data_IF_284053921872
#
_entry.id   IF_284053921872
#
_cell.length_a   1.000
_cell.length_b   1.000
_cell.length_c   1.000
_cell.angle_alpha   90.00
_cell.angle_beta   90.00
_cell.angle_gamma   90.00
#
_symmetry.space_group_name_H-M   'P 1'
#
loop_
_entity.id
_entity.type
_entity.pdbx_description
1 polymer ?
#
# COMPACT_ATOMS: atom_id res chain seq x y z
N UNK A 1 -18.71 -5.86 -8.16
CA UNK A 1 -17.12 -6.20 -7.34
C UNK A 1 -16.10 -6.02 -8.60
N UNK A 2 -14.97 -5.13 -8.05
CA UNK A 2 -14.34 -4.82 -9.36
C UNK A 2 -13.22 -6.04 -9.40
N UNK A 3 -13.20 -5.93 -10.87
CA UNK A 3 -13.01 -7.20 -11.56
C UNK A 3 -11.20 -7.21 -11.55
N UNK A 4 -10.32 -6.18 -11.11
CA UNK A 4 -8.85 -6.34 -11.08
C UNK A 4 -8.95 -6.81 -9.73
N UNK A 5 -8.98 -6.11 -8.44
CA UNK A 5 -9.06 -6.92 -7.20
C UNK A 5 -9.32 -8.30 -7.13
N UNK A 6 -10.90 -8.68 -7.74
CA UNK A 6 -11.01 -10.32 -7.42
C UNK A 6 -10.06 -11.08 -8.46
N UNK A 7 -9.58 -10.37 -9.54
CA UNK A 7 -8.44 -10.96 -10.32
C UNK A 7 -6.71 -11.43 -9.31
N UNK A 8 -6.74 -10.31 -8.56
CA UNK A 8 -5.49 -10.48 -7.60
C UNK A 8 -5.85 -11.23 -6.50
N UNK A 9 -7.33 -11.65 -5.78
CA UNK A 9 -7.53 -12.08 -4.32
C UNK A 9 -7.44 -14.08 -5.51
N UNK A 10 -8.14 -14.02 -6.52
CA UNK A 10 -7.94 -15.42 -7.14
C UNK A 10 -6.64 -16.18 -6.98
N UNK A 11 -6.05 -14.78 -7.41
CA UNK A 11 -4.12 -15.33 -8.22
C UNK A 11 -3.56 -15.53 -6.59
N UNK A 12 -4.36 -14.67 -5.00
CA UNK A 12 -3.16 -15.35 -3.77
C UNK A 12 -3.71 -16.69 -3.79
N UNK A 13 -5.01 -16.99 -3.90
CA UNK A 13 -5.44 -18.25 -3.50
C UNK A 13 -5.07 -19.67 -4.39
N UNK A 14 -5.02 -19.03 -6.13
CA UNK A 14 -4.36 -20.10 -6.65
C UNK A 14 -2.62 -20.10 -6.35
N UNK A 15 -2.16 -19.69 -5.79
CA UNK A 15 -0.54 -19.63 -5.12
C UNK A 15 -0.88 -20.65 -4.11
N UNK A 16 -1.38 -20.40 -2.85
CA UNK A 16 -2.02 -21.12 -1.91
C UNK A 16 -2.75 -22.47 -2.06
N UNK A 17 -3.06 -22.82 -3.20
CA UNK A 17 -3.63 -24.18 -3.80
C UNK A 17 -2.95 -24.90 -4.52
N UNK A 18 -1.30 -24.21 -4.99
CA UNK A 18 -0.55 -24.76 -5.85
C UNK A 18 0.10 -26.06 -5.00
N UNK A 19 0.60 -27.23 -6.13
CA UNK A 19 1.30 -28.34 -5.62
C UNK A 19 2.95 -28.23 -6.22
N UNK A 20 3.92 -28.17 -5.21
CA UNK A 20 3.45 -27.41 -3.63
C UNK A 20 3.41 -26.10 -3.58
N UNK A 21 2.25 -25.88 -2.49
CA UNK A 21 1.89 -24.38 -1.89
C UNK A 21 2.90 -23.92 -1.43
N UNK A 22 2.65 -22.60 -2.42
CA UNK A 22 3.44 -21.53 -2.22
C UNK A 22 2.99 -20.16 -1.21
N UNK A 23 4.20 -19.32 -1.02
CA UNK A 23 3.44 -18.57 0.26
C UNK A 23 3.44 -16.92 -0.33
N UNK A 24 2.70 -16.70 -0.79
CA UNK A 24 2.55 -14.79 -0.98
C UNK A 24 2.89 -14.34 0.04
N UNK A 25 3.92 -13.18 -0.69
CA UNK A 25 4.21 -12.00 0.11
C UNK A 25 3.71 -11.05 -0.82
N UNK A 26 2.68 -10.58 -0.21
CA UNK A 26 1.81 -9.41 -0.70
C UNK A 26 2.54 -7.78 -0.07
N UNK A 27 2.92 -7.25 -1.55
CA UNK A 27 3.45 -6.12 -1.28
C UNK A 27 2.73 -4.60 -1.56
N UNK A 28 2.57 -3.92 -1.05
CA UNK A 28 2.30 -2.26 -0.97
C UNK A 28 2.14 -1.72 0.42
N UNK A 29 2.08 0.08 -0.17
CA UNK A 29 2.14 0.68 0.44
C UNK A 29 0.99 1.07 1.62
N UNK A 30 1.34 2.33 2.16
CA UNK A 30 0.40 2.59 3.15
C UNK A 30 -1.07 2.86 2.49
N UNK A 31 -2.73 2.47 2.81
CA UNK A 31 -3.44 2.66 2.11
C UNK A 31 -4.00 1.81 1.08
N UNK A 32 -3.05 1.07 0.49
CA UNK A 32 -3.00 0.18 -0.76
C UNK A 32 -4.36 -1.38 -0.69
N UNK A 33 -5.03 -1.12 1.11
CA UNK A 33 -5.80 -2.92 1.20
C UNK A 33 -5.34 -3.76 1.44
N UNK A 34 -4.04 -3.71 1.83
CA UNK A 34 -3.59 -5.18 2.18
C UNK A 34 -4.41 -5.69 3.71
N UNK A 35 -4.75 -5.04 4.45
CA UNK A 35 -5.15 -5.92 5.41
C UNK A 35 -6.78 -6.17 5.44
N UNK A 36 -7.50 -5.36 4.08
CA UNK A 36 -8.81 -5.86 3.71
C UNK A 36 -8.30 -6.87 2.75
N UNK A 37 -7.92 -6.91 1.89
CA UNK A 37 -7.43 -8.16 1.38
C UNK A 37 -7.03 -9.46 2.29
N UNK A 38 -6.49 -9.65 2.94
CA UNK A 38 -6.76 -10.76 4.51
C UNK A 38 -7.73 -11.08 4.77
N UNK A 39 -8.72 -9.66 4.69
CA UNK A 39 -9.96 -10.48 5.63
C UNK A 39 -10.73 -10.75 4.78
N UNK A 40 -10.97 -10.39 3.73
CA UNK A 40 -11.67 -11.02 2.55
C UNK A 40 -11.35 -12.78 2.11
N UNK A 41 -9.67 -12.78 2.04
CA UNK A 41 -9.28 -14.52 2.35
C UNK A 41 -9.99 -14.96 3.18
N UNK A 42 -9.65 -14.38 4.52
CA UNK A 42 -9.50 -15.20 5.90
C UNK A 42 -11.60 -15.40 5.55
N UNK A 43 -12.72 -14.60 4.73
CA UNK A 43 -14.00 -15.18 4.97
C UNK A 43 -14.16 -16.03 3.65
N UNK A 44 -13.17 -16.12 2.53
CA UNK A 44 -13.57 -16.58 1.50
C UNK A 44 -13.12 -18.77 2.03
N UNK A 45 -11.63 -18.40 2.60
CA UNK A 45 -11.45 -19.88 3.17
C UNK A 45 -11.83 -20.43 4.21
N UNK A 46 -13.03 -19.53 4.86
CA UNK A 46 -13.62 -19.83 6.36
C UNK A 46 -12.61 -19.10 7.38
N UNK A 47 -13.34 -19.05 8.31
CA UNK A 47 -13.03 -18.65 9.64
C UNK A 47 -12.38 -19.75 10.54
N UNK A 48 -12.92 -21.34 10.00
CA UNK A 48 -12.76 -22.47 10.94
C UNK A 48 -11.26 -22.97 10.54
N UNK A 49 -10.54 -22.72 9.37
CA UNK A 49 -9.35 -22.87 8.08
C UNK A 49 -8.56 -21.59 8.02
N UNK A 50 -8.78 -20.59 8.55
CA UNK A 50 -7.88 -19.13 7.92
C UNK A 50 -8.10 -18.42 9.45
N UNK A 51 -6.58 -18.68 10.01
CA UNK A 51 -6.28 -17.32 11.38
C UNK A 51 -5.40 -16.00 10.83
N UNK A 52 -6.44 -14.74 10.98
CA UNK A 52 -5.58 -13.58 10.58
C UNK A 52 -4.95 -13.04 12.05
N UNK A 53 -3.73 -12.33 11.67
CA UNK A 53 -2.58 -11.86 12.41
C UNK A 53 -2.28 -10.94 12.55
N UNK A 54 -2.50 -9.13 12.89
CA UNK A 54 -2.04 -8.84 12.81
C UNK A 54 -0.73 -8.53 13.69
N UNK A 55 0.23 -8.23 13.07
CA UNK A 55 2.14 -8.59 13.68
C UNK A 55 2.08 -6.89 14.06
N UNK A 56 1.50 -6.54 13.60
CA UNK A 56 2.10 -4.68 14.33
C UNK A 56 1.25 -4.77 15.34
N UNK A 57 0.26 -5.18 15.66
CA UNK A 57 -0.63 -4.40 17.02
C UNK A 57 -0.40 -5.66 18.12
N UNK A 58 0.02 -7.04 17.97
CA UNK A 58 0.33 -7.99 18.84
C UNK A 58 1.61 -7.89 19.05
N UNK A 59 2.33 -8.14 18.37
CA UNK A 59 4.13 -7.83 18.68
C UNK A 59 4.58 -7.27 19.57
N UNK A 60 4.18 -6.92 20.25
CA UNK A 60 4.95 -6.14 21.39
C UNK A 60 6.07 -7.09 22.30
N UNK A 61 5.66 -8.65 22.89
CA UNK A 61 7.04 -8.89 23.20
C UNK A 61 7.11 -10.88 22.64
N UNK A 62 7.64 -11.33 22.51
CA UNK A 62 7.53 -12.63 21.93
C UNK A 62 7.00 -13.65 22.91
N UNK A 63 6.71 -13.60 23.88
CA UNK A 63 5.57 -14.08 24.86
C UNK A 63 4.33 -13.35 24.76
N UNK A 64 3.94 -12.03 24.82
CA UNK A 64 2.43 -11.65 24.22
C UNK A 64 2.31 -12.34 22.90
N UNK A 65 3.32 -11.81 22.10
CA UNK A 65 2.70 -12.37 20.85
C UNK A 65 2.38 -13.99 20.55
N UNK A 66 3.31 -14.73 21.22
CA UNK A 66 2.92 -15.76 21.54
C UNK A 66 1.47 -15.98 22.23
N UNK A 67 1.01 -15.33 23.17
CA UNK A 67 -0.34 -15.88 24.24
C UNK A 67 -1.41 -15.05 22.61
N UNK A 68 -1.05 -13.90 22.37
CA UNK A 68 -1.96 -13.29 21.56
C UNK A 68 -2.43 -14.43 20.05
N UNK A 69 -1.20 -14.73 19.33
CA UNK A 69 -1.63 -15.52 18.54
C UNK A 69 -2.43 -16.97 18.50
N UNK A 70 -1.62 -17.49 19.54
CA UNK A 70 -2.27 -19.25 20.31
C UNK A 70 -3.62 -18.45 20.24
N UNK A 71 -3.98 -17.51 21.93
CA UNK A 71 -5.40 -17.18 22.37
C UNK A 71 -6.15 -17.34 21.60
N UNK A 72 -5.92 -16.50 20.36
CA UNK A 72 -7.33 -15.96 19.20
C UNK A 72 -7.46 -16.84 18.37
N UNK A 73 -6.79 -18.16 18.21
CA UNK A 73 -6.52 -19.30 17.34
C UNK A 73 -7.70 -20.19 17.16
N UNK A 74 -8.50 -20.30 16.37
CA UNK A 74 -9.29 -21.50 15.87
C UNK A 74 -8.97 -22.36 16.05
N UNK A 75 -7.80 -22.89 15.84
CA UNK A 75 -7.02 -24.35 15.73
C UNK A 75 -6.49 -24.65 17.02
N UNK A 76 -6.84 -25.84 17.41
CA UNK A 76 -5.99 -26.39 18.75
C UNK A 76 -4.62 -26.42 18.94
N UNK A 77 -4.41 -26.49 20.14
CA UNK A 77 -2.78 -26.38 20.36
C UNK A 77 -2.43 -27.54 21.84
N UNK A 78 -1.72 -28.64 21.66
CA UNK A 78 -1.43 -28.82 22.23
C UNK A 78 -0.76 -28.49 23.57
N UNK A 79 0.50 -27.40 22.88
CA UNK A 79 0.98 -27.21 24.42
C UNK A 79 0.38 -25.48 24.96
N UNK A 80 -0.88 -25.39 25.00
CA UNK A 80 -1.91 -24.02 25.71
C UNK A 80 -1.68 -24.47 26.81
N UNK A 81 -1.46 -23.35 27.52
CA UNK A 81 -0.98 -22.68 29.21
C UNK A 81 0.39 -23.47 29.30
N UNK A 82 1.82 -23.99 28.22
CA UNK A 82 2.72 -23.56 28.67
C UNK A 82 3.55 -22.51 28.46
N UNK A 83 3.99 -21.76 29.90
CA UNK A 83 4.61 -20.84 30.17
C UNK A 83 6.57 -20.91 29.20
N UNK A 84 6.80 -19.83 28.26
CA UNK A 84 7.96 -19.89 28.22
C UNK A 84 9.24 -19.70 28.97
N UNK A 85 10.03 -20.31 29.35
CA UNK A 85 11.14 -19.39 30.14
C UNK A 85 11.81 -17.73 29.61
N UNK A 86 11.91 -17.92 28.17
CA UNK A 86 12.76 -17.04 27.70
C UNK A 86 11.91 -16.46 26.33
N UNK A 87 11.93 -15.26 25.89
CA UNK A 87 11.74 -14.77 24.15
C UNK A 87 12.28 -15.78 23.19
N UNK A 88 13.33 -16.38 23.47
CA UNK A 88 13.90 -17.66 22.42
C UNK A 88 12.77 -18.96 22.44
N UNK A 89 12.95 -19.13 23.52
CA UNK A 89 12.07 -20.23 23.60
C UNK A 89 10.26 -20.25 23.41
N UNK A 90 9.86 -18.55 23.71
CA UNK A 90 8.09 -18.06 23.37
C UNK A 90 8.57 -17.88 21.75
N UNK A 91 9.20 -17.56 20.74
CA UNK A 91 9.60 -17.88 19.45
C UNK A 91 9.36 -18.75 18.72
N UNK A 92 10.03 -19.96 19.44
CA UNK A 92 10.43 -20.94 18.83
C UNK A 92 9.00 -22.13 18.97
N UNK A 93 8.18 -22.13 20.61
CA UNK A 93 6.97 -22.31 20.48
C UNK A 93 6.02 -21.75 19.33
N UNK A 94 6.27 -20.68 19.38
CA UNK A 94 5.32 -19.86 17.89
C UNK A 94 5.46 -20.77 16.76
N UNK A 95 6.88 -20.77 16.65
CA UNK A 95 7.19 -22.09 14.94
C UNK A 95 6.28 -22.96 15.29
N UNK A 96 6.42 -23.68 16.17
CA UNK A 96 6.01 -24.93 16.50
C UNK A 96 4.77 -25.37 16.12
N UNK A 97 3.92 -24.04 17.00
CA UNK A 97 2.27 -23.56 16.69
C UNK A 97 2.43 -23.58 15.09
N UNK A 98 2.59 -22.95 14.23
CA UNK A 98 2.37 -22.47 12.83
C UNK A 98 3.11 -24.07 12.10
N UNK A 99 3.43 -24.76 12.20
CA UNK A 99 3.39 -26.05 11.77
C UNK A 99 3.00 -27.00 12.15
N UNK A 100 2.73 -27.38 13.49
CA UNK A 100 1.77 -28.35 14.20
C UNK A 100 0.17 -27.77 13.92
N UNK A 101 -0.35 -26.66 14.05
CA UNK A 101 -1.85 -26.18 13.90
C UNK A 101 -2.19 -26.76 12.57
N UNK A 102 -3.59 -26.97 12.98
CA UNK A 102 -4.60 -28.09 11.91
C UNK A 102 -5.60 -27.67 11.85
N UNK A 103 -6.73 -27.43 10.69
CA UNK A 103 -7.89 -26.71 10.49
C UNK A 103 -8.84 -28.54 11.20
N UNK A 104 -10.05 -27.87 11.52
CA UNK A 104 -10.96 -29.14 11.90
C UNK A 104 -10.97 -29.85 11.01
N UNK A 105 -10.84 -31.26 11.26
CA UNK A 105 -10.73 -32.45 10.24
C UNK A 105 -9.34 -32.91 10.04
N UNK A 106 -8.10 -32.08 10.56
CA UNK A 106 -6.89 -32.28 10.35
C UNK A 106 -6.00 -31.78 9.16
N UNK A 107 -6.66 -31.04 8.60
CA UNK A 107 -6.06 -30.67 7.18
C UNK A 107 -5.86 -29.67 7.19
N UNK A 108 -4.47 -29.23 6.74
CA UNK A 108 -3.77 -28.02 6.95
C UNK A 108 -4.39 -26.81 6.65
N UNK A 109 -3.90 -25.71 8.45
CA UNK A 109 -4.79 -24.39 8.16
C UNK A 109 -4.11 -23.73 7.14
N UNK A 110 -4.95 -22.31 7.46
CA UNK A 110 -3.65 -20.77 6.66
C UNK A 110 -3.89 -20.19 7.84
N UNK A 111 -2.44 -19.05 7.14
CA UNK A 111 -2.39 -18.45 8.55
C UNK A 111 -2.23 -16.98 7.44
N UNK A 112 -2.90 -15.95 7.56
CA UNK A 112 -2.57 -14.41 7.13
C UNK A 112 -1.88 -13.97 7.86
N UNK A 113 -0.93 -13.68 8.18
CA UNK A 113 0.14 -12.74 8.82
C UNK A 113 0.38 -11.15 8.28
N UNK A 114 -0.41 -10.27 8.39
CA UNK A 114 -0.33 -8.77 8.30
C UNK A 114 0.96 -7.80 9.07
N UNK A 115 1.37 -7.58 7.99
CA UNK A 115 2.41 -5.94 8.72
C UNK A 115 3.54 -7.53 9.20
N UNK A 116 4.37 -8.23 8.29
CA UNK A 116 5.40 -9.68 9.08
C UNK A 116 6.48 -9.17 8.92
N UNK A 117 7.05 -7.61 8.52
CA UNK A 117 8.47 -6.92 8.78
C UNK A 117 8.37 -6.43 10.40
N UNK A 118 6.84 -6.26 11.10
CA UNK A 118 7.37 -6.04 12.16
C UNK A 118 7.88 -6.90 13.59
N UNK A 119 7.96 -8.14 13.18
CA UNK A 119 8.42 -8.87 13.96
C UNK A 119 10.10 -8.58 13.56
N UNK A 120 10.66 -7.68 13.32
CA UNK A 120 11.94 -7.48 13.55
C UNK A 120 12.18 -6.51 14.78
N UNK A 121 11.26 -5.97 15.45
CA UNK A 121 11.28 -5.64 16.51
C UNK A 121 11.89 -6.62 17.83
N UNK A 122 11.73 -7.88 17.77
CA UNK A 122 12.39 -8.93 18.13
C UNK A 122 13.94 -8.94 18.05
N UNK A 123 14.19 -8.65 16.98
CA UNK A 123 16.07 -8.79 17.45
C UNK A 123 16.55 -8.05 18.27
N UNK A 124 16.01 -7.06 18.74
CA UNK A 124 16.99 -6.27 20.38
C UNK A 124 16.65 -7.30 21.44
N UNK A 125 15.71 -8.71 21.69
CA UNK A 125 15.88 -9.60 22.26
C UNK A 125 17.16 -10.98 22.22
N UNK A 126 17.64 -11.09 23.47
CA UNK A 126 18.28 -12.41 23.30
C UNK A 126 17.85 -13.65 22.64
N UNK A 127 19.13 -13.92 21.70
CA UNK A 127 18.78 -14.79 20.60
C UNK A 127 18.13 -14.71 19.47
N UNK A 128 17.21 -13.81 19.24
CA UNK A 128 16.38 -13.72 18.03
C UNK A 128 16.72 -12.29 17.18
N UNK A 129 18.52 -12.48 17.39
CA UNK A 129 18.69 -11.66 15.98
C UNK A 129 18.43 -11.87 14.71
N UNK A 130 18.12 -13.11 14.07
CA UNK A 130 17.64 -13.26 12.65
C UNK A 130 16.05 -14.47 12.49
N UNK A 131 15.66 -13.24 13.54
CA UNK A 131 14.15 -13.73 13.43
C UNK A 131 13.19 -13.83 12.66
N UNK A 132 13.98 -12.79 11.39
CA UNK A 132 12.93 -13.32 10.23
C UNK A 132 13.27 -14.17 9.05
N UNK A 133 14.91 -14.27 9.56
CA UNK A 133 15.13 -15.75 8.76
C UNK A 133 14.17 -17.00 9.15
N UNK A 134 14.61 -17.12 10.75
CA UNK A 134 14.15 -18.53 11.06
C UNK A 134 12.45 -18.24 11.19
N UNK A 135 11.53 -17.21 10.67
CA UNK A 135 10.51 -17.19 10.46
C UNK A 135 10.29 -17.91 9.16
N UNK A 136 11.12 -17.17 8.12
CA UNK A 136 10.93 -17.59 6.69
C UNK A 136 11.26 -19.20 6.29
N UNK A 137 12.30 -19.96 7.48
CA UNK A 137 12.55 -20.92 7.08
C UNK A 137 11.87 -21.94 7.99
N UNK A 138 11.48 -21.75 8.65
CA UNK A 138 10.30 -22.68 9.67
C UNK A 138 9.17 -22.69 8.33
N UNK A 139 8.34 -21.41 7.93
CA UNK A 139 6.74 -21.63 6.94
C UNK A 139 7.41 -21.75 6.17
N UNK A 140 8.76 -22.05 5.22
CA UNK A 140 8.85 -22.52 4.57
C UNK A 140 8.93 -24.39 4.70
N UNK A 141 9.30 -24.97 5.85
CA UNK A 141 9.07 -26.53 6.10
C UNK A 141 7.91 -26.77 6.43
N UNK A 142 6.57 -25.81 6.91
CA UNK A 142 5.73 -26.30 7.38
C UNK A 142 4.75 -27.04 6.08
N UNK A 143 4.06 -27.47 6.54
CA UNK A 143 3.07 -28.12 5.33
C UNK A 143 1.53 -27.08 5.70
N UNK A 144 1.20 -26.35 6.79
CA UNK A 144 0.45 -24.94 6.25
C UNK A 144 0.72 -24.28 5.60
N UNK A 145 -0.56 -23.43 5.37
CA UNK A 145 -0.47 -22.54 4.15
C UNK A 145 -0.26 -21.26 4.78
N UNK A 146 0.34 -19.97 4.25
CA UNK A 146 0.67 -18.94 4.76
C UNK A 146 0.54 -17.78 3.42
N UNK A 147 -0.28 -16.49 4.11
CA UNK A 147 -0.08 -15.11 3.12
C UNK A 147 0.86 -14.57 4.49
N UNK A 148 1.63 -13.63 3.67
CA UNK A 148 2.31 -12.50 4.28
C UNK A 148 1.90 -11.38 3.43
N UNK A 149 2.17 -10.58 4.54
CA UNK A 149 1.56 -8.50 4.09
C UNK A 149 2.61 -7.91 4.50
N UNK A 150 3.48 -7.12 3.63
CA UNK A 150 4.03 -5.89 4.57
C UNK A 150 3.84 -4.15 3.08
N UNK A 151 4.34 -3.10 4.46
CA UNK A 151 4.20 -2.22 3.72
C UNK A 151 5.68 -1.88 3.06
N UNK A 152 6.78 -2.19 3.92
CA UNK A 152 8.12 -1.87 3.87
C UNK A 152 8.85 -2.68 2.11
N UNK A 153 8.17 -2.66 1.05
CA UNK A 153 8.53 -2.89 0.14
C UNK A 153 9.96 -3.28 -0.03
N UNK A 154 10.79 -2.01 -0.63
CA UNK A 154 12.34 -2.27 -0.83
C UNK A 154 12.99 -3.59 0.46
N UNK A 155 12.54 -2.91 1.95
CA UNK A 155 13.05 -4.45 2.70
C UNK A 155 12.59 -5.46 2.08
N UNK A 156 11.11 -6.28 2.17
CA UNK A 156 11.21 -7.05 1.99
C UNK A 156 11.78 -7.86 0.59
N UNK A 157 12.16 -6.89 -0.36
CA UNK A 157 12.91 -7.44 -1.76
C UNK A 157 13.97 -8.11 -0.99
N UNK A 158 14.77 -7.00 0.07
CA UNK A 158 16.05 -7.49 0.17
C UNK A 158 16.27 -9.12 1.02
N UNK A 159 14.89 -8.99 1.99
CA UNK A 159 14.89 -10.15 2.77
C UNK A 159 15.15 -11.24 1.89
N UNK A 160 13.91 -11.31 0.93
CA UNK A 160 13.25 -12.45 0.19
C UNK A 160 14.56 -12.61 -1.23
N UNK A 161 15.63 -11.81 -1.70
CA UNK A 161 16.34 -12.10 -2.33
C UNK A 161 17.23 -13.47 -2.25
N UNK A 162 17.09 -14.33 -1.01
CA UNK A 162 17.45 -15.50 -1.23
C UNK A 162 16.82 -16.15 -0.57
N UNK A 163 15.51 -16.10 -0.63
CA UNK A 163 14.81 -17.16 0.21
C UNK A 163 14.07 -17.95 -1.24
N UNK A 164 13.71 -19.12 -0.58
CA UNK A 164 13.18 -20.49 -1.48
C UNK A 164 11.96 -19.80 -2.62
N UNK A 165 11.95 -20.61 -3.78
CA UNK A 165 11.22 -20.21 -4.67
C UNK A 165 9.58 -21.03 -4.45
N UNK A 166 9.81 -21.07 -3.00
CA UNK A 166 8.13 -20.97 -2.30
C UNK A 166 7.43 -19.90 -1.91
N UNK A 167 8.26 -18.64 -1.78
CA UNK A 167 7.84 -17.50 -1.54
C UNK A 167 7.51 -16.62 -3.25
N UNK A 168 6.26 -16.28 -3.04
CA UNK A 168 5.60 -15.21 -4.56
C UNK A 168 5.62 -13.93 -4.06
N UNK A 169 6.30 -13.31 -4.57
CA UNK A 169 5.95 -11.64 -4.17
C UNK A 169 5.08 -11.18 -5.29
N UNK A 170 3.95 -10.84 -4.73
CA UNK A 170 2.70 -9.98 -5.39
C UNK A 170 3.00 -8.52 -5.25
N UNK A 171 2.62 -8.07 -5.87
CA UNK A 171 2.44 -6.04 -5.30
C UNK A 171 0.91 -6.07 -5.64
N UNK A 172 0.34 -5.35 -4.82
CA UNK A 172 -0.68 -4.85 -4.41
C UNK A 172 -1.48 -3.96 -5.87
N UNK A 173 -2.10 -4.61 -6.66
CA UNK A 173 -2.58 -3.18 -8.22
C UNK A 173 -3.35 -1.80 -7.14
N UNK A 174 -2.87 -1.07 -7.69
CA UNK A 174 -3.60 0.27 -7.70
C UNK A 174 -5.40 -0.13 -8.16
N UNK A 175 -5.96 0.30 -7.53
CA UNK A 175 -7.33 0.65 -7.90
C UNK A 175 -7.58 1.22 -9.74
N UNK A 176 -8.20 0.55 -10.50
CA UNK A 176 -8.38 1.29 -11.72
C UNK A 176 -9.66 2.38 -11.73
N UNK A 177 -9.62 3.32 -12.51
CA UNK A 177 -11.16 4.17 -12.57
C UNK A 177 -12.25 2.97 -12.47
N UNK A 178 -12.78 1.85 -13.15
CA UNK A 178 -13.95 1.13 -13.04
C UNK A 178 -13.84 0.18 -11.80
N UNK A 179 -12.81 0.11 -10.91
CA UNK A 179 -12.81 -0.67 -9.61
C UNK A 179 -13.03 0.62 -8.70
N UNK A 180 -12.93 1.88 -8.72
CA UNK A 180 -13.27 2.95 -8.23
C UNK A 180 -14.65 3.56 -8.02
N UNK A 181 -14.91 3.26 -9.12
CA UNK A 181 -16.81 3.54 -9.63
C UNK A 181 -17.36 2.42 -8.96
N UNK A 182 -16.86 0.73 -8.74
CA UNK A 182 -17.12 0.27 -8.61
C UNK A 182 -17.74 0.73 -7.10
N UNK A 183 -16.80 0.55 -6.24
CA UNK A 183 -16.00 0.98 -4.40
C UNK A 183 -17.07 2.32 -4.24
N UNK A 184 -17.14 3.09 -4.88
CA UNK A 184 -18.30 4.40 -4.31
C UNK A 184 -19.29 4.13 -4.85
N UNK A 185 -19.99 3.14 -5.61
CA UNK A 185 -22.08 2.71 -5.36
C UNK A 185 -22.39 2.29 -4.71
N UNK A 186 -21.88 1.60 -3.57
CA UNK A 186 -22.54 1.48 -2.63
C UNK A 186 -22.78 2.65 -1.10
N UNK A 187 -21.78 3.29 -1.69
CA UNK A 187 -21.76 4.38 -0.29
C UNK A 187 -21.98 5.71 -0.65
N UNK A 188 -22.02 6.22 -1.49
CA UNK A 188 -22.67 7.56 -2.11
C UNK A 188 -24.38 7.70 -2.33
N UNK A 189 -24.83 8.04 -2.18
CA UNK A 189 -26.21 8.26 -1.74
C UNK A 189 -26.88 9.63 -3.35
N UNK A 190 -27.43 8.70 -3.91
CA UNK A 190 -27.61 9.53 -5.51
C UNK A 190 -27.03 8.89 -6.20
N UNK A 191 -25.92 7.94 -6.03
CA UNK A 191 -25.32 7.92 -7.33
C UNK A 191 -25.85 7.04 -8.17
N UNK A 192 -26.79 5.77 -8.08
CA UNK A 192 -27.94 5.33 -9.07
C UNK A 192 -28.52 6.83 -10.28
N UNK A 193 -28.92 7.95 -9.34
CA UNK A 193 -29.57 8.98 -10.52
C UNK A 193 -28.48 9.21 -11.06
N UNK A 194 -27.08 9.38 -10.97
CA UNK A 194 -26.33 10.56 -11.45
C UNK A 194 -25.76 9.54 -13.08
N UNK A 195 -26.12 10.88 -13.85
CA UNK A 195 -25.49 10.02 -15.31
C UNK A 195 -24.22 9.15 -15.35
N UNK A 196 -24.21 8.16 -16.47
CA UNK A 196 -22.96 7.48 -16.61
C UNK A 196 -21.51 8.05 -16.81
N UNK A 197 -22.11 8.91 -17.58
CA UNK A 197 -20.65 9.68 -17.63
C UNK A 197 -19.83 10.23 -16.46
N UNK A 198 -20.91 11.00 -15.60
CA UNK A 198 -20.40 11.45 -14.66
C UNK A 198 -19.89 10.59 -13.72
N UNK A 199 -20.77 8.97 -13.73
CA UNK A 199 -19.81 8.26 -12.39
C UNK A 199 -18.61 8.17 -13.10
N UNK A 200 -18.51 7.77 -14.50
CA UNK A 200 -17.11 7.59 -14.79
C UNK A 200 -16.00 8.41 -14.69
N UNK A 201 -16.43 9.98 -15.01
CA UNK A 201 -15.75 10.85 -14.93
C UNK A 201 -14.99 10.94 -12.83
N UNK A 202 -16.07 10.90 -12.43
CA UNK A 202 -16.29 10.37 -10.66
C UNK A 202 -15.40 9.77 -10.31
N UNK A 203 -14.88 8.32 -11.02
CA UNK A 203 -14.05 7.10 -10.59
C UNK A 203 -12.66 7.69 -11.45
N UNK A 204 -12.54 7.92 -12.55
CA UNK A 204 -11.06 9.15 -12.69
C UNK A 204 -10.93 9.75 -11.97
N UNK A 205 -11.53 10.97 -11.68
CA UNK A 205 -11.06 12.19 -10.77
C UNK A 205 -10.81 11.18 -9.10
N UNK A 206 -11.44 10.48 -8.86
CA UNK A 206 -11.11 9.88 -7.32
C UNK A 206 -10.13 9.05 -7.44
N UNK A 207 -9.73 8.60 -8.61
CA UNK A 207 -8.61 7.18 -8.55
C UNK A 207 -7.47 8.27 -9.04
N UNK A 208 -7.47 9.32 -9.91
CA UNK A 208 -6.15 10.10 -10.29
C UNK A 208 -6.05 10.95 -8.60
N UNK A 209 -6.66 11.44 -8.01
CA UNK A 209 -6.73 12.12 -6.86
C UNK A 209 -5.35 10.84 -5.73
N UNK A 210 -5.87 10.18 -5.65
CA UNK A 210 -5.61 8.88 -4.96
C UNK A 210 -4.76 7.87 -5.32
N UNK A 211 -3.81 7.90 -6.14
CA UNK A 211 -3.17 7.07 -6.87
C UNK A 211 -3.90 5.62 -6.91
N UNK A 212 -4.75 5.45 -6.54
CA UNK A 212 -5.85 4.46 -6.78
C UNK A 212 -5.80 3.67 -5.65
N UNK A 213 -4.87 4.36 -4.62
CA UNK A 213 -5.10 3.53 -3.20
C UNK A 213 -6.10 3.80 -2.52
N UNK A 214 -6.96 2.42 -2.37
CA UNK A 214 -8.20 2.14 -1.74
C UNK A 214 -8.56 2.69 -0.67
N UNK A 215 -7.98 3.11 0.59
CA UNK A 215 -8.12 3.98 1.86
C UNK A 215 -8.47 5.12 1.75
N UNK A 216 -7.88 5.72 0.59
CA UNK A 216 -8.06 7.05 0.04
C UNK A 216 -9.24 7.24 -0.78
N UNK A 217 -9.57 5.87 -1.86
CA UNK A 217 -10.70 6.49 -2.53
C UNK A 217 -12.00 6.14 -1.89
N UNK A 218 -11.87 5.60 -0.77
CA UNK A 218 -12.96 4.90 0.11
C UNK A 218 -13.31 6.42 0.99
N UNK A 219 -12.14 6.83 1.52
CA UNK A 219 -12.40 7.92 2.44
C UNK A 219 -13.00 9.19 1.68
N UNK A 220 -12.72 9.39 0.56
CA UNK A 220 -13.47 10.65 -0.70
C UNK A 220 -14.30 10.29 -0.35
N UNK A 221 -15.15 8.55 -0.84
CA UNK A 221 -16.46 8.49 -0.72
C UNK A 221 -16.91 8.47 0.35
N UNK A 222 -17.17 8.54 1.39
CA UNK A 222 -17.37 8.44 2.99
C UNK A 222 -17.64 9.53 3.14
N UNK A 223 -16.60 10.92 2.85
CA UNK A 223 -16.85 12.49 2.58
C UNK A 223 -17.60 12.97 1.95
N UNK A 224 -17.99 12.90 1.17
CA UNK A 224 -19.02 12.99 -0.27
C UNK A 224 -20.43 12.75 0.34
N UNK A 225 -20.30 11.39 0.63
CA UNK A 225 -22.02 11.09 1.31
C UNK A 225 -22.20 11.82 2.65
N UNK A 226 -21.49 11.86 3.09
CA UNK A 226 -21.36 12.98 4.32
C UNK A 226 -21.58 14.54 4.24
N UNK A 227 -21.03 14.99 3.25
CA UNK A 227 -21.03 16.25 2.75
C UNK A 227 -22.57 16.65 2.06
N UNK A 228 -23.31 15.70 1.05
CA UNK A 228 -24.15 15.92 0.23
C UNK A 228 -23.91 15.52 -1.29
N UNK A 229 -24.88 15.42 -2.06
CA UNK A 229 -24.82 14.81 -3.50
C UNK A 229 -23.78 16.53 -4.37
N UNK A 230 -24.25 17.34 -4.20
CA UNK A 230 -23.59 18.28 -4.69
C UNK A 230 -21.80 18.02 -4.37
N UNK A 231 -21.42 17.24 -3.86
CA UNK A 231 -19.48 17.63 -3.25
C UNK A 231 -18.70 17.03 -4.66
N UNK A 232 -18.21 17.44 -4.32
CA UNK A 232 -16.76 16.90 -5.90
C UNK A 232 -15.81 16.45 -4.93
N UNK A 233 -15.02 15.47 -5.82
CA UNK A 233 -14.06 15.26 -5.14
C UNK A 233 -13.00 15.77 -4.26
N UNK A 234 -12.89 17.10 -5.01
CA UNK A 234 -11.69 17.76 -4.54
C UNK A 234 -12.00 18.29 -3.05
N UNK A 235 -13.27 19.22 -3.20
CA UNK A 235 -13.78 19.14 -1.86
C UNK A 235 -13.52 18.37 -0.71
N UNK A 236 -14.34 17.18 -0.90
CA UNK A 236 -14.09 16.23 0.02
C UNK A 236 -12.58 15.58 -0.15
N UNK A 237 -11.24 16.00 -0.78
CA UNK A 237 -10.10 15.51 -0.24
C UNK A 237 -10.08 17.01 1.04
N UNK A 238 -10.36 18.11 0.40
CA UNK A 238 -9.83 19.19 0.98
C UNK A 238 -10.27 19.04 2.61
N UNK A 239 -11.86 18.88 2.83
CA UNK A 239 -12.17 18.94 4.01
C UNK A 239 -11.26 17.25 4.78
N UNK A 240 -11.21 16.20 4.21
CA UNK A 240 -10.35 15.38 4.79
C UNK A 240 -8.76 15.69 5.25
N UNK A 241 -8.25 16.82 4.35
CA UNK A 241 -7.06 16.68 5.20
C UNK A 241 -6.73 18.29 5.75
N UNK A 242 -7.76 19.17 5.99
CA UNK A 242 -8.65 20.08 6.94
C UNK A 242 -7.93 19.65 8.15
N UNK A 243 -6.91 20.31 9.05
CA UNK A 243 -7.80 19.97 10.17
C UNK A 243 -7.37 19.11 11.87
N UNK A 244 -8.70 18.77 11.51
CA UNK A 244 -9.92 17.77 12.15
C UNK A 244 -9.56 16.75 11.19
N UNK A 245 -9.83 16.74 9.85
CA UNK A 245 -9.51 15.58 8.69
C UNK A 245 -9.42 14.31 8.84
N UNK A 246 -10.08 13.27 8.80
CA UNK A 246 -9.27 11.96 8.98
C UNK A 246 -8.54 11.20 8.35
N UNK A 247 -7.78 12.23 6.90
CA UNK A 247 -6.77 12.00 6.23
C UNK A 247 -5.65 12.56 6.99
N UNK A 248 -5.70 13.57 7.67
CA UNK A 248 -4.87 14.89 8.34
C UNK A 248 -3.99 13.51 9.37
N UNK A 249 -5.15 13.14 10.43
CA UNK A 249 -4.91 12.22 11.17
C UNK A 249 -4.19 10.93 10.75
N UNK A 250 -4.34 10.29 9.63
CA UNK A 250 -4.07 9.24 8.67
C UNK A 250 -2.69 9.43 8.64
N UNK A 251 -2.52 10.52 7.27
CA UNK A 251 -1.15 10.58 7.25
C UNK A 251 -0.22 11.36 7.93
N UNK A 252 -0.52 11.86 9.34
CA UNK A 252 0.16 12.00 10.39
C UNK A 252 1.02 10.66 11.37
N UNK A 253 -0.15 9.77 11.40
CA UNK A 253 0.18 8.53 12.20
C UNK A 253 1.17 7.82 11.15
N UNK A 254 0.61 7.62 9.88
CA UNK A 254 2.06 7.14 9.00
C UNK A 254 3.10 7.21 8.82
N UNK A 255 3.44 8.99 8.67
CA UNK A 255 4.50 9.94 8.88
C UNK A 255 5.46 9.64 9.84
N UNK A 256 4.64 9.59 10.74
CA UNK A 256 5.64 9.46 12.14
C UNK A 256 6.13 8.18 12.57
N UNK A 257 5.04 7.28 12.56
CA UNK A 257 5.51 5.87 12.76
C UNK A 257 6.80 5.51 11.87
N UNK A 258 6.57 5.83 10.81
CA UNK A 258 7.74 5.15 9.30
C UNK A 258 8.81 6.22 10.24
N UNK A 259 8.90 7.34 10.44
CA UNK A 259 10.65 8.33 10.59
C UNK A 259 10.73 7.41 11.71
N UNK A 260 10.13 7.25 13.06
CA UNK A 260 10.62 6.88 14.18
C UNK A 260 11.05 5.09 13.78
N UNK A 261 10.57 4.45 12.66
CA UNK A 261 11.58 3.82 12.68
C UNK A 261 12.81 3.37 11.72
N UNK A 262 12.85 4.75 11.20
CA UNK A 262 14.47 5.42 10.31
C UNK A 262 15.12 5.77 11.36
N UNK A 263 16.76 6.10 11.04
CA UNK A 263 17.69 6.99 12.13
C UNK A 263 17.81 8.02 11.30
N UNK A 264 17.91 9.27 12.17
CA UNK A 264 18.61 10.44 11.34
C UNK A 264 17.22 11.37 11.19
N UNK A 265 16.73 11.32 12.43
CA UNK A 265 15.03 12.18 12.51
C UNK A 265 15.09 13.65 11.84
N UNK A 266 15.30 14.07 12.10
CA UNK A 266 15.52 15.48 11.43
C UNK A 266 16.28 15.64 9.91
N UNK A 267 17.33 14.91 9.85
CA UNK A 267 17.87 14.75 8.38
C UNK A 267 16.90 14.49 7.22
N UNK A 268 16.01 13.27 8.12
CA UNK A 268 15.12 12.86 7.10
C UNK A 268 13.92 13.46 6.93
N UNK A 269 13.92 14.64 7.74
CA UNK A 269 12.48 15.79 7.64
C UNK A 269 12.72 16.50 6.65
N UNK A 270 14.13 16.88 6.95
CA UNK A 270 14.64 17.99 6.05
C UNK A 270 14.36 17.48 4.66
N UNK A 271 14.85 16.00 4.56
CA UNK A 271 14.87 15.54 3.25
C UNK A 271 13.25 15.52 2.00
N UNK A 272 12.43 14.96 3.26
CA UNK A 272 11.00 15.02 2.69
C UNK A 272 10.32 16.10 2.73
N UNK A 273 10.96 17.26 3.20
CA UNK A 273 10.48 18.68 3.39
C UNK A 273 10.73 19.55 1.76
N UNK A 274 12.15 19.17 1.50
CA UNK A 274 12.91 19.29 -0.05
C UNK A 274 12.01 18.83 -1.14
N UNK A 275 11.44 17.19 -1.22
CA UNK A 275 10.84 16.46 -1.99
C UNK A 275 9.63 16.80 -2.30
N UNK A 276 8.65 17.51 -1.04
CA UNK A 276 7.68 17.75 -0.82
C UNK A 276 7.15 19.12 -2.02
N UNK A 277 8.33 20.04 -1.83
CA UNK A 277 8.02 21.12 -2.77
C UNK A 277 8.70 20.66 -3.79
N UNK A 278 9.60 19.90 -4.55
CA UNK A 278 9.85 20.03 -5.69
C UNK A 278 10.07 18.43 -5.92
N UNK A 279 9.64 17.45 -6.70
CA UNK A 279 10.05 16.65 -6.51
C UNK A 279 9.64 16.18 -8.67
N UNK A 280 10.07 14.57 -9.49
CA UNK A 280 11.28 14.19 -8.98
C UNK A 280 12.49 14.78 -8.72
N UNK A 281 14.00 14.62 -7.85
CA UNK A 281 14.82 15.17 -7.40
C UNK A 281 16.10 14.20 -7.58
N UNK A 282 17.47 14.32 -8.02
CA UNK A 282 18.65 13.78 -7.85
C UNK A 282 19.27 14.15 -6.63
N UNK A 283 20.01 12.62 -6.18
CA UNK A 283 20.60 12.61 -4.97
C UNK A 283 21.43 14.11 -4.88
N UNK A 284 22.07 14.59 -6.47
CA UNK A 284 23.19 15.68 -6.46
C UNK A 284 21.98 16.96 -6.19
N UNK A 285 21.23 17.24 -6.43
CA UNK A 285 19.69 18.24 -6.46
C UNK A 285 19.71 18.47 -5.13
N UNK A 286 19.23 17.06 -4.17
CA UNK A 286 18.60 17.11 -2.83
C UNK A 286 19.93 17.09 -1.92
N UNK A 287 21.28 17.07 -2.22
CA UNK A 287 22.29 17.15 -1.57
C UNK A 287 22.63 18.71 -1.30
N UNK A 288 22.73 19.58 -2.78
CA UNK A 288 22.74 20.94 -2.75
C UNK A 288 21.57 21.61 -2.11
N UNK A 289 20.52 21.24 -2.27
CA UNK A 289 19.79 21.90 -1.20
C UNK A 289 19.76 21.65 0.51
N UNK A 290 19.99 20.93 0.95
CA UNK A 290 20.25 20.43 2.13
C UNK A 290 21.86 21.33 2.77
N UNK A 291 22.75 21.84 2.24
CA UNK A 291 23.96 21.92 2.09
C UNK A 291 24.71 20.65 2.62
N UNK A 292 24.71 19.56 2.41
CA UNK A 292 25.00 18.56 2.82
C UNK A 292 26.05 17.32 1.48
N UNK A 293 26.54 16.79 2.12
CA UNK A 293 27.49 15.48 1.28
C UNK A 293 26.73 14.50 0.99
N UNK A 294 26.91 14.19 -0.54
CA UNK A 294 25.71 13.26 -1.42
C UNK A 294 26.15 12.15 -0.77
N UNK A 295 27.75 11.59 0.09
CA UNK A 295 27.53 10.01 0.98
C UNK A 295 26.35 10.42 2.03
N UNK A 296 26.29 11.00 2.45
CA UNK A 296 25.53 11.24 3.97
C UNK A 296 23.85 11.35 3.31
N UNK A 297 23.62 11.96 2.32
CA UNK A 297 21.85 12.26 1.72
C UNK A 297 21.89 10.68 1.16
N UNK A 298 22.73 10.31 0.46
CA UNK A 298 22.59 9.20 0.17
C UNK A 298 21.82 7.71 1.24
N UNK A 299 22.86 7.65 2.35
CA UNK A 299 22.37 6.92 3.41
C UNK A 299 21.07 7.33 4.08
N UNK A 300 20.44 8.69 3.88
CA UNK A 300 19.30 8.98 4.89
C UNK A 300 18.13 8.53 3.39
N UNK A 301 18.28 8.70 2.37
CA UNK A 301 17.83 8.53 1.11
C UNK A 301 17.46 6.73 0.87
N UNK A 302 18.16 6.06 1.33
CA UNK A 302 18.17 4.78 1.75
C UNK A 302 17.64 4.43 3.12
N UNK A 303 17.36 4.91 4.05
CA UNK A 303 16.62 4.78 5.13
C UNK A 303 15.23 4.97 4.74
N UNK A 304 15.43 6.16 3.96
CA UNK A 304 13.70 6.34 3.50
C UNK A 304 13.08 5.62 3.18
N UNK A 305 13.91 4.99 1.59
CA UNK A 305 13.60 3.77 1.32
C UNK A 305 12.91 2.35 1.78
N UNK A 306 13.53 2.67 2.70
CA UNK A 306 13.43 1.55 3.83
C UNK A 306 12.31 1.11 4.37
N UNK A 307 11.62 2.58 4.62
CA UNK A 307 10.54 3.10 5.23
C UNK A 307 9.27 3.17 4.39
N UNK A 308 9.54 2.96 2.61
CA UNK A 308 8.77 3.12 1.99
C UNK A 308 8.38 4.35 1.94
N UNK A 309 8.43 5.53 2.27
CA UNK A 309 8.23 6.89 2.13
C UNK A 309 8.78 7.60 0.58
N UNK A 310 9.90 7.23 0.40
CA UNK A 310 10.85 7.70 -0.59
C UNK A 310 11.11 6.44 -1.64
N UNK A 311 10.81 6.49 -2.58
CA UNK A 311 10.91 5.57 -3.37
C UNK A 311 12.36 6.44 -5.16
N UNK A 312 13.17 5.27 -5.66
CA UNK A 312 13.76 6.12 -6.57
C UNK A 312 13.48 5.26 -7.66
N UNK A 313 13.06 6.28 -8.58
CA UNK A 313 13.17 5.68 -10.73
C UNK A 313 14.34 6.73 -11.47
N UNK A 314 14.87 5.76 -11.80
CA UNK A 314 16.19 6.19 -13.03
C UNK A 314 16.95 7.05 -12.26
N UNK A 315 17.62 6.82 -11.11
CA UNK A 315 18.78 8.06 -9.90
C UNK A 315 17.79 9.09 -9.37
N UNK A 316 16.08 9.57 -9.50
CA UNK A 316 15.43 10.66 -9.56
C UNK A 316 14.65 10.00 -8.05
N UNK A 317 14.43 10.03 -6.90
CA UNK A 317 13.76 10.37 -5.91
C UNK A 317 12.71 11.18 -5.86
N UNK A 318 11.30 10.18 -5.82
CA UNK A 318 9.90 10.86 -5.05
C UNK A 318 9.18 10.66 -4.01
N UNK A 319 8.34 10.73 -3.70
CA UNK A 319 7.43 10.29 -2.82
C UNK A 319 6.88 8.87 -3.30
N UNK A 320 6.54 7.87 -1.97
CA UNK A 320 5.83 6.93 -2.50
C UNK A 320 4.25 6.63 -2.36
N UNK A 321 4.19 7.89 -1.88
CA UNK A 321 2.69 8.19 -1.50
C UNK A 321 2.39 9.68 -1.82
N UNK A 322 1.43 9.99 -3.34
CA UNK A 322 1.64 11.66 -3.71
C UNK A 322 0.61 12.45 -2.10
N UNK A 323 -0.50 11.49 -1.82
CA UNK A 323 -1.39 12.17 -0.87
C UNK A 323 -0.67 12.25 0.73
N UNK A 324 0.35 11.39 0.78
CA UNK A 324 1.40 11.80 1.88
C UNK A 324 2.03 13.17 1.40
N UNK A 325 3.02 13.25 0.48
CA UNK A 325 3.46 14.21 -0.17
C UNK A 325 2.94 15.93 0.34
N UNK A 326 1.34 15.77 -0.03
CA UNK A 326 0.50 17.04 -0.16
C UNK A 326 0.21 16.95 1.27
N UNK A 327 0.64 16.39 1.97
CA UNK A 327 0.16 16.22 3.49
C UNK A 327 1.10 16.96 4.20
N UNK A 328 2.49 17.01 4.17
CA UNK A 328 3.77 17.27 4.31
C UNK A 328 3.95 18.35 3.53
N UNK A 329 3.14 18.91 2.97
CA UNK A 329 3.70 20.43 2.04
C UNK A 329 2.73 21.29 3.06
N UNK A 330 1.71 20.69 3.26
CA UNK A 330 0.62 21.23 4.14
C UNK A 330 0.71 21.24 5.38
N UNK A 331 0.85 20.13 6.22
CA UNK A 331 1.47 20.51 8.01
C UNK A 331 2.70 20.43 8.31
N UNK A 332 3.41 19.63 7.56
CA UNK A 332 4.80 19.96 8.10
C UNK A 332 5.29 21.58 7.87
N UNK A 333 4.88 22.53 8.46
CA UNK A 333 4.77 23.75 8.49
C UNK A 333 5.16 24.15 9.82
N UNK A 334 5.95 25.27 10.23
CA UNK A 334 5.87 25.72 11.49
C UNK A 334 4.61 25.97 12.10
N UNK A 335 3.93 26.74 11.17
CA UNK A 335 2.27 26.94 11.45
C UNK A 335 1.60 26.66 10.63
N UNK A 336 0.39 25.66 11.65
CA UNK A 336 -0.79 25.35 10.37
C UNK A 336 -1.11 26.03 9.77
N UNK A 337 -1.49 25.38 8.76
CA UNK A 337 -2.30 25.78 7.16
C UNK A 337 -3.62 26.92 7.55
N UNK A 338 -4.24 27.69 7.43
CA UNK A 338 -5.41 27.92 7.31
C UNK A 338 -6.01 26.80 6.24
N UNK A 339 -7.41 26.92 6.77
CA UNK A 339 -8.40 26.56 5.95
C UNK A 339 -8.40 26.48 4.07
N UNK A 340 -8.42 28.10 4.03
CA UNK A 340 -8.41 28.42 2.67
C UNK A 340 -6.87 28.22 1.98
N UNK A 341 -5.72 28.20 2.65
CA UNK A 341 -4.53 27.49 2.46
C UNK A 341 -4.74 25.96 1.99
N UNK A 342 -5.18 25.16 2.89
CA UNK A 342 -5.58 23.93 2.44
C UNK A 342 -6.40 23.84 0.90
N UNK A 343 -6.87 24.52 1.25
CA UNK A 343 -8.46 24.14 -0.07
C UNK A 343 -7.21 24.73 -1.30
N UNK A 344 -6.81 26.08 -1.33
CA UNK A 344 -5.45 26.79 -2.29
C UNK A 344 -4.67 25.28 -2.74
N UNK A 345 -3.91 24.66 -2.02
CA UNK A 345 -2.99 23.38 -2.14
C UNK A 345 -3.75 22.17 -2.81
N UNK A 346 -4.81 21.61 -2.15
CA UNK A 346 -5.62 20.74 -2.39
C UNK A 346 -5.79 20.90 -4.08
N UNK A 347 -6.66 21.62 -4.65
CA UNK A 347 -6.72 22.75 -5.61
C UNK A 347 -5.80 22.41 -6.92
N UNK A 348 -4.30 23.02 -6.43
CA UNK A 348 -3.56 22.62 -7.31
C UNK A 348 -3.12 21.68 -7.27
N UNK A 349 -2.96 20.94 -6.55
CA UNK A 349 -2.46 18.99 -6.60
C UNK A 349 -3.50 19.00 -7.57
N UNK A 350 -4.97 18.93 -7.40
CA UNK A 350 -6.04 18.46 -8.50
C UNK A 350 -5.71 18.91 -9.98
N UNK A 351 -5.59 20.16 -9.63
CA UNK A 351 -5.14 20.58 -11.01
C UNK A 351 -4.54 19.69 -11.79
N UNK A 352 -3.07 19.55 -11.54
CA UNK A 352 -2.09 18.43 -12.16
C UNK A 352 -2.35 17.17 -12.09
N UNK A 353 -3.75 16.61 -11.97
CA UNK A 353 -4.01 15.21 -11.67
C UNK A 353 -5.37 15.06 -12.31
N UNK A 354 -5.92 15.88 -12.30
CA UNK A 354 -7.75 15.67 -13.03
C UNK A 354 -7.67 15.35 -14.38
N UNK A 355 -8.10 14.18 -14.97
CA UNK A 355 -8.17 14.48 -16.64
C UNK A 355 -9.40 15.36 -17.20
N UNK A 356 -8.07 15.88 -18.07
CA UNK A 356 -9.19 17.12 -18.79
C UNK A 356 -10.36 17.00 -19.37
N UNK A 357 -10.80 17.90 -19.43
CA UNK A 357 -12.43 17.35 -19.91
C UNK A 357 -12.37 17.40 -21.71
N UNK A 358 -11.53 17.67 -22.56
CA UNK A 358 -10.92 17.28 -23.80
C UNK A 358 -10.18 16.21 -24.44
N UNK A 359 -10.46 15.16 -23.30
CA UNK A 359 -9.87 13.78 -23.58
C UNK A 359 -10.94 12.70 -23.95
N UNK A 360 -12.44 13.07 -24.41
CA UNK A 360 -13.01 12.81 -24.86
C UNK A 360 -12.39 12.13 -26.19
N UNK A 361 -12.96 10.90 -26.36
CA UNK A 361 -12.18 10.12 -27.78
C UNK A 361 -13.03 11.20 -28.87
N UNK A 362 -12.01 11.63 -29.81
CA UNK A 362 -12.75 11.98 -30.71
C UNK A 362 -13.43 11.53 -31.70
N UNK A 363 -15.06 10.66 -31.68
CA UNK A 363 -15.74 10.05 -32.38
C UNK A 363 -15.28 10.05 -33.94
N UNK A 364 -14.19 9.61 -34.16
CA UNK A 364 -13.76 9.08 -35.55
C UNK A 364 -15.56 9.25 -36.16
N UNK A 365 -15.46 10.51 -36.70
CA UNK A 365 -16.70 10.63 -37.93
C UNK A 365 -16.54 9.29 -39.26
N UNK A 366 -17.04 8.49 -39.34
CA UNK A 366 -17.09 7.41 -40.50
C UNK A 366 -18.03 7.71 -41.77
N UNK A 367 -17.47 8.65 -42.33
CA UNK A 367 -18.13 8.51 -43.61
C UNK A 367 -19.14 9.62 -44.19
N UNK A 368 -18.63 10.57 -44.87
CA UNK A 368 -18.84 10.63 -46.26
C UNK A 368 -17.91 10.27 -47.26
N UNK A 369 -18.80 9.46 -48.00
CA UNK A 369 -17.61 9.03 -49.52
C UNK A 369 -17.56 10.42 -50.39
N UNK A 370 -15.93 9.98 -50.77
CA UNK A 370 -15.30 10.93 -51.56
C UNK A 370 -14.47 10.00 -52.67
N UNK A 371 -15.09 9.88 -54.12
CA UNK A 371 -14.50 9.04 -55.14
C UNK A 371 -13.47 9.74 -55.46
N UNK A 372 -12.52 8.28 -56.28
CA UNK A 372 -10.96 8.57 -56.40
C UNK A 372 -10.94 9.43 -57.86
N UNK A 373 -9.97 10.38 -57.72
CA UNK A 373 -9.13 11.09 -58.33
C UNK A 373 -8.01 12.17 -58.29
N UNK A 374 -7.35 11.69 -59.48
CA UNK A 374 -5.35 12.83 -59.68
C UNK A 374 -4.44 12.23 -58.58
N UNK A 375 -4.09 11.64 -59.26
CA UNK A 375 -2.37 11.52 -58.90
C UNK A 375 -1.89 12.96 -59.24
N UNK A 376 -1.46 13.37 -58.41
CA UNK A 376 0.27 14.02 -58.41
C UNK A 376 1.22 13.66 -57.82
N UNK A 377 2.55 13.10 -58.40
CA UNK A 377 3.89 13.33 -58.17
C UNK A 377 4.14 14.39 -57.52
N UNK A 378 4.88 14.14 -56.38
CA UNK A 378 6.37 14.99 -56.11
C UNK A 378 7.69 14.44 -55.57
N UNK A 379 8.91 14.91 -56.70
CA UNK A 379 9.83 14.32 -56.61
C UNK A 379 10.34 14.67 -55.05
N UNK A 380 11.11 13.57 -55.11
CA UNK A 380 12.83 13.56 -54.06
C UNK A 380 13.13 14.35 -54.58
N UNK A 381 13.63 15.45 -53.33
CA UNK A 381 15.17 16.33 -53.13
C UNK A 381 15.95 15.58 -52.64
N UNK A 382 17.16 14.81 -53.10
CA UNK A 382 18.30 14.64 -52.05
C UNK A 382 18.85 15.96 -51.75
N UNK A 383 19.64 16.15 -50.59
CA UNK A 383 20.40 17.46 -50.07
C UNK A 383 21.30 16.43 -49.60
N UNK A 384 22.57 17.22 -50.21
CA UNK A 384 24.02 16.74 -49.68
C UNK A 384 24.20 16.71 -47.99
#
# INVERSE_FOLDING_TARGET
MAGQQTGFDRRVLGALESAPSRIPVVLGGCGTGRTMLLQRLRERLGRGAAQYVDIERCATTPERFLQAVTGASPFPWQAAGRQPATAREAFDMLLVFFDTARAPGGEPCTFLLDEVLELRTFESYPGLRHVLRDLLDALTASANRFVLTTRYVARAHRLLRDATSRFEVMHIPALTPPDVTDMLAPTFNGYEQMPTDDRDFLGRAVQALTDGRATYARAIGDMMSQMGPATDAVSALTALLSSEGALNHWCRFCYELRLHRARGYGALKAILDVLAEEEPLTLTEISHRLRRTPGSTKDYLSWLEDVDLVTSRQKRYSFTDPVLRLWVRLHCRPVPPPDEDVAREVQRYALGRLPSPEAAPALAFAGVDATPDERKSWGIIEID
#
